data_IF_277799761618
#
_entry.id   IF_277799761618
#
_cell.length_a   1.000
_cell.length_b   1.000
_cell.length_c   1.000
_cell.angle_alpha   90.00
_cell.angle_beta   90.00
_cell.angle_gamma   90.00
#
_symmetry.space_group_name_H-M   'P 1'
#
loop_
_entity.id
_entity.type
_entity.pdbx_description
1 polymer ?
#
# COMPACT_ATOMS: atom_id res chain seq x y z
N UNK A 1 33.67 26.73 -3.79
CA UNK A 1 33.01 26.53 -3.10
C UNK A 1 32.26 25.00 -3.60
N UNK A 2 32.07 23.76 -3.92
CA UNK A 2 31.78 22.91 -4.63
C UNK A 2 30.80 22.50 -3.33
N UNK A 3 29.17 22.31 -3.96
CA UNK A 3 27.74 22.20 -3.41
C UNK A 3 28.17 20.92 -2.32
N UNK A 4 27.64 20.81 -1.60
CA UNK A 4 26.94 20.05 -0.60
C UNK A 4 25.93 19.51 -1.20
N UNK A 5 25.89 18.74 -2.01
CA UNK A 5 24.59 17.33 -2.75
C UNK A 5 24.52 16.38 -1.12
N UNK A 6 23.94 16.82 -0.23
CA UNK A 6 23.13 16.40 0.57
C UNK A 6 22.72 15.19 0.18
N UNK A 7 23.64 14.28 0.42
CA UNK A 7 23.13 12.84 0.22
C UNK A 7 22.19 12.30 0.47
N UNK A 8 21.45 12.29 -0.75
CA UNK A 8 19.91 11.33 -0.59
C UNK A 8 19.89 10.39 0.39
N UNK A 9 19.83 10.06 1.61
CA UNK A 9 19.90 9.29 2.05
C UNK A 9 18.24 8.63 1.96
N UNK A 10 18.17 7.35 1.53
CA UNK A 10 17.37 6.62 1.10
C UNK A 10 16.40 6.19 2.62
N UNK A 11 15.49 5.82 2.26
CA UNK A 11 15.37 5.02 3.71
C UNK A 11 15.54 3.48 3.56
N UNK A 12 15.91 3.01 5.20
CA UNK A 12 16.55 1.98 4.98
C UNK A 12 15.98 1.16 6.62
N UNK A 13 15.38 0.04 6.28
CA UNK A 13 14.60 -0.51 7.17
C UNK A 13 14.34 -2.23 7.11
N UNK A 14 13.87 -2.81 7.87
CA UNK A 14 13.13 -4.03 7.47
C UNK A 14 11.72 -4.07 7.45
N UNK A 15 11.57 -2.98 7.73
CA UNK A 15 9.24 -2.91 8.05
C UNK A 15 9.51 -1.21 7.22
N UNK A 16 8.63 -1.39 6.23
CA UNK A 16 8.31 0.10 6.13
C UNK A 16 6.34 0.44 6.74
N UNK A 17 6.27 1.05 7.05
CA UNK A 17 4.51 1.51 7.71
C UNK A 17 4.13 2.74 6.54
N UNK A 18 3.24 2.43 6.34
CA UNK A 18 2.55 3.51 5.44
C UNK A 18 1.49 4.19 6.08
N UNK A 19 1.47 5.18 6.82
CA UNK A 19 -0.22 5.67 7.58
C UNK A 19 -0.90 5.97 6.40
N UNK A 20 -2.11 5.92 6.31
CA UNK A 20 -3.05 6.32 5.41
C UNK A 20 -4.16 7.31 6.32
N UNK A 21 -4.11 8.64 6.03
CA UNK A 21 -5.06 9.05 7.06
C UNK A 21 -6.57 9.59 6.34
N UNK A 22 -6.77 9.99 5.28
CA UNK A 22 -7.60 10.44 4.02
C UNK A 22 -7.83 9.82 3.24
N UNK A 23 -8.93 9.83 2.74
CA UNK A 23 -9.35 9.56 1.02
C UNK A 23 -9.71 10.46 0.33
N UNK A 24 -10.21 10.30 -0.75
CA UNK A 24 -10.20 12.04 -1.96
C UNK A 24 -11.95 11.71 -2.11
N UNK A 25 -12.43 9.90 -2.30
CA UNK A 25 -13.47 10.11 -2.77
C UNK A 25 -14.75 9.51 -2.11
N UNK A 26 -14.53 8.34 -2.14
CA UNK A 26 -15.58 7.66 -1.16
C UNK A 26 -15.26 7.47 0.70
N UNK A 27 -15.52 8.46 1.55
CA UNK A 27 -15.24 8.66 2.63
C UNK A 27 -15.17 7.73 3.86
N UNK A 28 -15.84 6.18 3.72
CA UNK A 28 -15.62 5.13 3.98
C UNK A 28 -14.40 4.45 3.97
N UNK A 29 -14.11 4.39 2.29
CA UNK A 29 -12.85 3.60 1.82
C UNK A 29 -11.97 4.16 1.82
N UNK A 30 -10.36 3.58 1.99
CA UNK A 30 -9.01 3.47 1.26
C UNK A 30 -8.81 2.56 0.45
N UNK A 31 -8.06 3.08 -0.85
CA UNK A 31 -7.37 1.73 -1.59
C UNK A 31 -5.91 2.51 -2.39
N UNK A 32 -5.59 1.63 -2.85
CA UNK A 32 -4.15 1.37 -3.76
C UNK A 32 -4.11 0.58 -4.24
N UNK A 33 -3.64 1.22 -5.92
CA UNK A 33 -3.53 0.16 -7.10
C UNK A 33 -2.61 -0.70 -6.65
N UNK A 34 -1.36 -0.40 -6.02
CA UNK A 34 0.04 -0.92 -5.81
C UNK A 34 1.20 -0.12 -5.47
N UNK A 35 2.12 -1.15 -4.98
CA UNK A 35 3.19 -0.54 -4.21
C UNK A 35 4.66 -1.04 -5.00
N UNK A 36 5.32 -0.39 -5.38
CA UNK A 36 6.98 -0.64 -5.90
C UNK A 36 8.09 0.06 -4.85
N UNK A 37 9.03 -0.79 -5.05
CA UNK A 37 10.24 -0.32 -4.46
C UNK A 37 11.27 -0.43 -5.10
N UNK A 38 12.43 0.18 -5.11
CA UNK A 38 13.39 0.40 -6.30
C UNK A 38 14.74 0.81 -5.19
N UNK A 39 15.60 0.25 -5.27
CA UNK A 39 16.88 0.71 -4.80
C UNK A 39 17.53 1.65 -5.15
N UNK A 40 18.53 2.05 -4.60
CA UNK A 40 19.48 3.50 -4.85
C UNK A 40 20.43 3.23 -6.35
N UNK A 41 20.14 2.26 -7.11
CA UNK A 41 20.41 2.23 -8.61
C UNK A 41 19.03 2.36 -9.74
N UNK A 42 18.12 2.18 -8.87
CA UNK A 42 16.57 2.49 -9.43
C UNK A 42 15.89 1.00 -10.11
N UNK A 43 17.00 0.36 -9.67
CA UNK A 43 16.40 -1.46 -9.55
C UNK A 43 15.12 -1.81 -8.71
N UNK A 44 13.87 -2.52 -9.30
CA UNK A 44 13.12 -3.17 -8.85
C UNK A 44 13.26 -3.96 -7.65
N UNK A 45 12.65 -3.69 -6.49
CA UNK A 45 12.81 -4.67 -5.10
C UNK A 45 11.62 -5.78 -5.84
N UNK A 46 11.92 -7.09 -5.67
CA UNK A 46 10.42 -8.06 -5.56
C UNK A 46 9.90 -7.89 -4.97
N UNK A 47 8.73 -7.60 -4.29
CA UNK A 47 7.69 -8.50 -3.58
C UNK A 47 6.93 -9.29 -3.92
N UNK A 48 6.58 -10.04 -2.43
CA UNK A 48 5.54 -11.59 -2.91
C UNK A 48 4.55 -10.78 -1.43
N UNK A 49 3.43 -11.74 -1.38
CA UNK A 49 2.63 -11.45 -0.47
C UNK A 49 3.29 -11.69 1.07
N UNK A 50 3.85 -12.84 1.35
CA UNK A 50 4.91 -12.55 2.56
C UNK A 50 5.51 -11.56 2.96
N UNK A 51 5.54 -10.47 2.24
CA UNK A 51 6.04 -8.79 2.64
C UNK A 51 5.13 -7.83 2.62
N UNK A 52 3.73 -8.06 2.65
CA UNK A 52 2.43 -7.09 3.05
C UNK A 52 1.50 -7.66 4.00
N UNK A 53 1.85 -6.98 4.56
CA UNK A 53 0.54 -6.86 5.37
C UNK A 53 -0.39 -5.36 5.52
N UNK A 54 -1.89 -5.39 6.05
CA UNK A 54 -2.11 -4.31 5.95
C UNK A 54 -3.32 -4.22 7.41
N UNK A 55 -3.67 -2.96 7.98
CA UNK A 55 -4.55 -3.39 8.91
C UNK A 55 -5.54 -2.01 8.89
N UNK A 56 -7.11 -2.02 8.74
CA UNK A 56 -7.89 -3.08 8.47
C UNK A 56 -7.18 -4.04 7.04
N UNK A 57 -7.37 -5.14 7.01
CA UNK A 57 -6.46 -5.72 6.24
C UNK A 57 -7.38 -5.51 5.07
N UNK A 58 -8.29 -5.71 4.31
CA UNK A 58 -9.56 -5.35 3.41
C UNK A 58 -10.56 -5.28 3.88
N UNK A 59 -11.80 -4.61 3.19
CA UNK A 59 -12.85 -4.63 3.28
C UNK A 59 -14.00 -6.25 3.95
N UNK A 60 -13.13 -7.67 3.81
CA UNK A 60 -13.14 -8.77 4.26
C UNK A 60 -13.62 -8.33 6.07
N UNK A 61 -13.11 -7.62 6.46
CA UNK A 61 -13.15 -6.95 7.76
C UNK A 61 -14.78 -6.76 8.33
N UNK A 62 -15.71 -6.43 7.08
CA UNK A 62 -17.39 -5.93 7.90
C UNK A 62 -18.14 -6.96 7.40
N UNK A 63 -18.39 -7.07 8.58
CA UNK A 63 -20.02 -8.50 8.84
C UNK A 63 -20.56 -8.54 7.64
N UNK A 64 -21.16 -7.90 6.56
CA UNK A 64 -21.54 -8.32 5.38
C UNK A 64 -20.60 -8.43 4.28
N UNK A 65 -19.41 -8.63 4.28
CA UNK A 65 -18.96 -8.62 3.19
C UNK A 65 -17.66 -10.24 3.08
N UNK A 66 -17.72 -10.63 2.69
CA UNK A 66 -16.58 -11.47 2.08
C UNK A 66 -16.43 -12.41 1.14
N UNK A 67 -15.32 -13.02 0.57
CA UNK A 67 -14.37 -13.20 -0.59
C UNK A 67 -14.32 -11.87 -1.27
N UNK A 68 -14.47 -10.64 -0.82
CA UNK A 68 -14.07 -9.73 -1.98
C UNK A 68 -12.42 -9.47 -2.03
N UNK A 69 -12.32 -9.20 -3.17
CA UNK A 69 -10.88 -9.92 -4.26
C UNK A 69 -10.07 -8.64 -3.84
N UNK A 70 -10.41 -7.63 -3.28
CA UNK A 70 -10.01 -6.63 -2.92
C UNK A 70 -8.31 -6.69 -1.69
N UNK A 71 -7.80 -7.69 -1.55
CA UNK A 71 -6.80 -7.50 -0.31
C UNK A 71 -5.73 -7.17 -0.95
N UNK A 72 -4.41 -7.37 0.41
CA UNK A 72 -3.15 -6.55 0.69
C UNK A 72 -2.14 -6.97 -0.65
N UNK A 73 -2.59 -8.93 -0.89
CA UNK A 73 -1.64 -9.04 -2.00
C UNK A 73 -1.56 -8.62 -3.43
N UNK A 74 -2.73 -7.69 -3.40
CA UNK A 74 -2.97 -6.69 -5.08
C UNK A 74 -2.15 -5.56 -4.83
N UNK A 75 -1.14 -5.47 -3.46
CA UNK A 75 -0.53 -4.18 -3.63
C UNK A 75 0.71 -4.42 -4.41
N UNK A 76 1.41 -5.46 -4.48
CA UNK A 76 2.18 -6.18 -5.33
C UNK A 76 1.95 -8.00 -6.10
N UNK A 77 1.19 -7.44 -7.05
CA UNK A 77 0.29 -8.62 -7.66
C UNK A 77 1.51 -7.82 -9.48
N UNK A 78 1.83 -6.52 -9.40
CA UNK A 78 2.71 -6.15 -10.33
C UNK A 78 2.03 -5.15 -11.91
N UNK A 79 0.08 -5.24 -11.23
CA UNK A 79 -0.65 -4.47 -11.53
C UNK A 79 -1.34 -3.27 -11.30
N UNK A 80 0.09 -1.94 -11.77
CA UNK A 80 -0.06 -0.81 -11.28
C UNK A 80 -1.05 0.20 -11.80
N UNK A 81 -0.79 0.12 -12.68
CA UNK A 81 -1.64 1.13 -13.40
C UNK A 81 -2.89 0.35 -14.41
N UNK A 82 -4.06 0.23 -13.70
CA UNK A 82 -5.21 -0.30 -13.94
C UNK A 82 -6.67 0.02 -13.65
N UNK A 83 -7.43 0.31 -14.10
CA UNK A 83 -9.12 0.21 -13.00
C UNK A 83 -9.66 -1.12 -12.87
N UNK A 84 -9.36 -2.36 -12.74
CA UNK A 84 -10.22 -3.43 -12.80
C UNK A 84 -9.42 -3.17 -10.87
N UNK A 85 -10.83 -3.40 -10.72
CA UNK A 85 -11.01 -4.00 -9.12
C UNK A 85 -10.47 -4.98 -8.75
N UNK A 86 -10.35 -6.01 -9.28
CA UNK A 86 -9.49 -7.48 -8.85
C UNK A 86 -8.20 -7.26 -8.49
N UNK A 87 -7.83 -6.27 -9.19
CA UNK A 87 -5.97 -5.99 -8.97
C UNK A 87 -5.81 -5.13 -8.54
N UNK A 88 -6.83 -4.70 -7.04
CA UNK A 88 -6.13 -3.10 -6.05
C UNK A 88 -6.94 -3.56 -4.73
N UNK A 89 -6.19 -3.38 -3.84
CA UNK A 89 -6.42 -3.11 -1.97
C UNK A 89 -7.43 -2.12 -1.64
N UNK A 90 -8.53 -2.69 -1.12
CA UNK A 90 -9.08 -1.90 -0.37
C UNK A 90 -9.66 -2.23 1.09
N UNK A 91 -9.90 -1.53 1.69
CA UNK A 91 -9.74 -0.90 3.41
C UNK A 91 -10.64 -0.32 4.07
N UNK A 92 -11.12 -0.65 4.61
CA UNK A 92 -12.55 0.75 5.48
C UNK A 92 -11.55 1.73 6.25
N UNK A 93 -12.00 2.77 6.40
CA UNK A 93 -12.00 3.73 7.44
C UNK A 93 -12.52 3.56 8.26
N UNK A 94 -12.30 3.10 9.33
CA UNK A 94 -13.06 2.83 10.56
C UNK A 94 -12.80 3.93 11.87
N UNK A 95 -13.55 3.88 12.54
CA UNK A 95 -13.47 5.10 13.47
C UNK A 95 -12.12 4.57 14.77
N UNK A 96 -11.59 5.62 15.18
CA UNK A 96 -10.29 5.54 15.88
C UNK A 96 -9.30 4.46 15.07
N UNK A 97 -9.11 4.12 14.52
CA UNK A 97 -8.40 3.08 13.75
C UNK A 97 -7.77 3.73 12.53
N UNK A 98 -6.06 4.16 12.42
CA UNK A 98 -5.51 4.52 11.12
C UNK A 98 -5.04 3.28 10.75
N UNK A 99 -5.58 3.52 9.23
CA UNK A 99 -5.15 2.40 7.72
C UNK A 99 -3.37 2.61 7.75
N UNK A 100 -2.46 1.46 8.30
CA UNK A 100 -1.36 0.92 8.25
C UNK A 100 -1.32 -0.16 7.38
#
# INVERSE_FOLDING_TARGET
QLNQESSLQMPRGFIFQFQLFSTWGDQYYIGLNGLEFYDALFNKIELTDTNIAAYPDSVNVLDNVSNDTRTPDKLVDGHNDTSDGRHMWLAPILPTVTNR
#
